data_IF_220091718315
#
_entry.id   IF_220091718315
#
_cell.length_a   1.000
_cell.length_b   1.000
_cell.length_c   1.000
_cell.angle_alpha   90.00
_cell.angle_beta   90.00
_cell.angle_gamma   90.00
#
_symmetry.space_group_name_H-M   'P 1'
#
loop_
_entity.id
_entity.type
_entity.pdbx_description
1 polymer ?
#
# COMPACT_ATOMS: atom_id res chain seq x y z
N UNK A 1 -4.15 -4.76 0.59
CA UNK A 1 -5.38 -3.75 0.13
C UNK A 1 -6.60 -4.10 0.81
N UNK A 2 -7.14 -4.25 1.63
CA UNK A 2 -8.40 -4.01 1.96
C UNK A 2 -8.25 -2.73 3.34
N UNK A 3 -7.04 -2.63 3.93
CA UNK A 3 -6.90 -1.54 4.69
C UNK A 3 -6.52 -0.60 4.15
N UNK A 4 -6.36 -0.48 3.22
CA UNK A 4 -5.60 0.69 2.32
C UNK A 4 -6.50 1.11 1.04
N UNK A 5 -8.04 0.32 1.08
CA UNK A 5 -9.00 0.72 0.59
C UNK A 5 -9.97 1.62 1.65
N UNK A 6 -9.56 1.34 2.86
CA UNK A 6 -10.35 1.56 3.74
C UNK A 6 -9.69 3.12 4.10
N UNK A 7 -8.30 3.52 4.08
CA UNK A 7 -7.50 4.50 4.31
C UNK A 7 -7.87 5.62 3.28
N UNK A 8 -7.60 4.91 1.94
CA UNK A 8 -8.10 5.88 0.24
C UNK A 8 -9.59 7.23 1.13
N UNK A 9 -10.43 5.66 1.17
CA UNK A 9 -11.77 6.36 1.68
C UNK A 9 -11.77 7.13 2.39
N UNK A 10 -10.79 7.01 3.46
CA UNK A 10 -11.34 8.03 4.58
C UNK A 10 -10.66 9.11 4.43
N UNK A 11 -9.18 9.48 3.28
CA UNK A 11 -8.87 10.23 3.24
C UNK A 11 -9.81 11.52 2.66
N UNK A 12 -10.19 10.48 1.22
CA UNK A 12 -11.23 11.03 0.62
C UNK A 12 -12.40 12.21 1.43
N UNK A 13 -12.56 11.61 2.26
CA UNK A 13 -13.73 12.32 3.09
C UNK A 13 -13.60 12.97 4.29
N UNK A 14 -12.40 13.11 4.34
CA UNK A 14 -11.57 14.44 4.89
C UNK A 14 -11.02 15.46 4.32
N UNK A 15 -10.61 15.20 2.56
CA UNK A 15 -10.73 16.37 1.78
C UNK A 15 -11.59 16.68 1.18
N UNK A 16 -12.91 16.26 1.07
CA UNK A 16 -14.48 16.20 1.15
C UNK A 16 -14.88 17.48 2.56
N UNK A 17 -14.30 17.45 3.23
CA UNK A 17 -14.85 18.33 4.40
C UNK A 17 -13.74 19.11 4.85
N UNK A 18 -12.51 19.48 3.92
CA UNK A 18 -11.69 20.51 4.16
C UNK A 18 -11.88 21.14 2.98
N UNK A 19 -12.21 20.45 1.90
CA UNK A 19 -12.77 21.68 0.90
C UNK A 19 -14.74 22.47 1.33
N UNK A 20 -15.17 22.06 2.08
CA UNK A 20 -16.46 22.46 2.80
C UNK A 20 -15.78 23.37 3.33
N UNK A 21 -15.15 23.33 4.38
CA UNK A 21 -14.55 24.14 5.50
C UNK A 21 -14.22 24.94 4.44
N UNK A 22 -13.03 25.36 3.64
CA UNK A 22 -12.63 26.06 2.76
C UNK A 22 -13.36 27.20 2.02
N UNK A 23 -14.87 26.42 1.71
CA UNK A 23 -15.80 27.28 0.81
C UNK A 23 -16.19 28.25 1.54
N UNK A 24 -16.31 27.74 2.77
CA UNK A 24 -17.26 28.65 3.70
C UNK A 24 -16.45 30.12 3.92
N UNK A 25 -15.03 29.93 3.98
CA UNK A 25 -13.99 31.06 4.46
C UNK A 25 -13.61 31.91 3.30
N UNK A 26 -14.51 33.14 3.50
CA UNK A 26 -14.51 34.08 2.05
C UNK A 26 -13.91 35.26 2.80
N UNK A 27 -13.15 35.75 1.99
CA UNK A 27 -12.16 36.78 1.77
C UNK A 27 -13.34 38.25 1.58
N UNK A 28 -12.92 39.22 2.34
CA UNK A 28 -13.76 40.60 2.04
C UNK A 28 -12.80 41.37 0.89
N UNK A 29 -13.58 42.03 -0.12
CA UNK A 29 -13.29 42.85 -1.01
C UNK A 29 -12.61 43.84 -0.45
N UNK A 30 -11.56 44.73 -1.03
CA UNK A 30 -11.62 45.88 -0.29
C UNK A 30 -11.98 47.06 -1.17
N UNK A 31 -12.80 48.13 -0.13
CA UNK A 31 -13.81 48.60 -1.28
C UNK A 31 -12.45 49.89 -1.83
N UNK A 32 -12.86 50.36 -2.88
CA UNK A 32 -12.38 51.70 -3.90
C UNK A 32 -12.48 52.53 -3.06
N UNK A 33 -11.34 53.59 -2.81
CA UNK A 33 -11.20 54.59 -2.33
C UNK A 33 -11.93 55.73 -2.92
N UNK A 34 -12.83 55.51 -4.30
CA UNK A 34 -13.36 56.62 -4.98
C UNK A 34 -14.83 56.91 -4.46
N UNK A 35 -15.59 55.42 -4.34
CA UNK A 35 -16.54 55.26 -3.40
C UNK A 35 -16.62 56.11 -2.28
N UNK A 36 -15.86 56.22 -1.47
CA UNK A 36 -15.39 57.11 -0.20
C UNK A 36 -14.98 58.60 -0.43
N UNK A 37 -14.50 58.88 -1.40
CA UNK A 37 -14.09 60.00 -2.02
C UNK A 37 -15.44 60.73 -2.17
N UNK A 38 -16.24 60.31 -3.37
CA UNK A 38 -17.90 60.89 -3.35
C UNK A 38 -18.37 61.40 -2.35
N UNK A 39 -18.59 60.23 -1.20
CA UNK A 39 -19.37 60.68 -0.36
C UNK A 39 -18.61 61.40 0.39
N UNK A 40 -17.09 61.56 0.38
CA UNK A 40 -16.69 62.89 1.23
C UNK A 40 -16.73 64.33 0.72
N UNK A 41 -17.15 64.21 -0.77
CA UNK A 41 -17.24 65.53 -1.57
C UNK A 41 -18.90 66.06 -1.50
N UNK A 42 -19.87 64.85 -1.10
CA UNK A 42 -21.31 65.11 -0.91
C UNK A 42 -21.48 66.03 0.59
N UNK A 43 -20.68 64.87 1.14
CA UNK A 43 -20.86 65.64 2.78
C UNK A 43 -20.11 66.99 3.19
N UNK A 44 -19.36 66.65 2.59
CA UNK A 44 -18.18 67.93 2.35
C UNK A 44 -18.67 69.28 1.91
N UNK A 45 -19.56 69.14 1.04
CA UNK A 45 -20.16 70.50 0.59
C UNK A 45 -21.15 70.45 1.58
N UNK A 46 -21.95 69.93 1.85
CA UNK A 46 -23.15 70.27 2.84
C UNK A 46 -22.28 70.90 3.91
N UNK A 47 -21.42 70.43 4.62
CA UNK A 47 -20.27 70.89 5.91
C UNK A 47 -20.03 72.12 5.88
N UNK A 48 -19.32 72.19 4.65
CA UNK A 48 -18.96 73.90 4.09
C UNK A 48 -20.15 75.13 3.85
N UNK A 49 -21.02 74.67 3.60
CA UNK A 49 -22.58 75.20 3.37
C UNK A 49 -22.82 75.85 4.39
N UNK A 50 -22.64 75.23 5.92
CA UNK A 50 -23.03 75.53 7.30
C UNK A 50 -22.16 76.22 8.09
N UNK A 51 -21.14 76.04 7.68
CA UNK A 51 -19.79 76.41 8.36
C UNK A 51 -19.25 78.24 7.18
N UNK A 52 -19.61 78.09 6.12
CA UNK A 52 -19.23 79.27 5.25
C UNK A 52 -20.20 80.32 5.91
N UNK A 53 -21.60 79.58 6.11
CA UNK A 53 -22.60 81.04 6.23
C UNK A 53 -22.69 81.42 7.45
N UNK A 54 -22.48 80.59 8.64
CA UNK A 54 -22.08 80.48 9.86
C UNK A 54 -20.70 81.75 10.38
N UNK A 55 -19.78 81.54 9.21
CA UNK A 55 -18.58 82.77 9.67
C UNK A 55 -18.58 83.36 8.53
N UNK A 56 -19.46 83.76 7.42
CA UNK A 56 -19.84 84.71 6.43
C UNK A 56 -18.26 84.45 5.85
N UNK A 57 -17.22 83.70 5.49
CA UNK A 57 -16.15 83.74 5.00
C UNK A 57 -16.03 82.06 3.68
N UNK A 58 -15.57 82.57 2.86
CA UNK A 58 -15.15 81.59 1.97
C UNK A 58 -14.10 80.82 2.22
N UNK A 59 -13.09 81.73 3.49
CA UNK A 59 -11.99 80.76 4.05
C UNK A 59 -12.38 79.62 4.70
N UNK A 60 -13.60 79.97 5.58
CA UNK A 60 -14.16 78.96 6.48
C UNK A 60 -14.74 77.80 5.35
N UNK A 61 -15.59 78.28 4.29
CA UNK A 61 -16.28 77.25 3.49
C UNK A 61 -15.39 76.52 2.78
N UNK A 62 -14.18 76.62 2.12
CA UNK A 62 -12.85 75.70 1.89
C UNK A 62 -12.12 74.80 2.93
N UNK A 63 -12.16 75.28 3.91
CA UNK A 63 -11.35 74.78 5.52
C UNK A 63 -12.39 73.74 5.60
N UNK A 64 -13.89 73.74 5.68
CA UNK A 64 -15.03 72.56 5.71
C UNK A 64 -14.85 71.81 4.54
N UNK A 65 -14.93 72.46 3.76
CA UNK A 65 -14.67 71.23 2.72
C UNK A 65 -13.35 70.38 2.23
N UNK A 66 -12.65 71.00 3.36
CA UNK A 66 -11.42 69.93 2.64
C UNK A 66 -10.67 69.02 4.00
N UNK A 67 -10.93 69.38 5.49
CA UNK A 67 -11.61 68.45 6.57
C UNK A 67 -12.76 67.44 6.19
N UNK A 68 -13.29 67.37 5.80
CA UNK A 68 -14.36 66.15 4.94
C UNK A 68 -13.72 65.16 4.33
N UNK A 69 -13.10 65.64 3.04
CA UNK A 69 -12.41 64.92 2.09
C UNK A 69 -10.84 63.88 2.91
N UNK A 70 -10.25 64.86 3.51
CA UNK A 70 -9.70 64.26 4.90
C UNK A 70 -9.96 63.06 5.53
N UNK A 71 -11.36 63.41 5.72
CA UNK A 71 -11.84 62.36 6.98
C UNK A 71 -12.37 61.26 6.38
N UNK A 72 -12.74 61.44 4.95
CA UNK A 72 -12.97 60.60 3.77
C UNK A 72 -12.15 59.48 3.76
N UNK A 73 -10.93 59.93 3.57
CA UNK A 73 -9.55 59.18 3.12
C UNK A 73 -9.27 58.23 4.91
N UNK A 74 -9.35 58.83 5.78
CA UNK A 74 -9.09 58.43 7.09
C UNK A 74 -10.01 57.06 7.66
N UNK A 75 -11.08 57.29 7.02
CA UNK A 75 -12.15 56.45 7.31
C UNK A 75 -11.49 55.30 6.57
N UNK A 76 -11.66 55.52 5.43
CA UNK A 76 -11.16 54.43 4.26
C UNK A 76 -10.13 53.62 4.47
N UNK A 77 -9.10 54.43 5.02
CA UNK A 77 -7.86 53.72 5.67
C UNK A 77 -8.27 52.96 6.60
N UNK A 78 -9.14 53.15 7.83
CA UNK A 78 -9.33 52.13 8.82
C UNK A 78 -10.36 50.88 8.37
N UNK A 79 -10.94 51.21 7.20
CA UNK A 79 -11.79 49.90 6.65
C UNK A 79 -10.32 48.86 5.91
N UNK A 80 -9.76 49.61 5.64
CA UNK A 80 -8.82 49.18 4.79
C UNK A 80 -7.94 48.06 5.48
N UNK A 81 -7.44 48.81 7.09
CA UNK A 81 -6.23 47.73 8.09
C UNK A 81 -7.20 47.09 8.09
N UNK A 82 -8.55 47.16 8.73
CA UNK A 82 -9.36 45.83 9.19
C UNK A 82 -9.85 44.98 8.41
N UNK A 83 -9.96 45.09 6.82
CA UNK A 83 -10.32 44.25 6.01
C UNK A 83 -8.54 43.31 5.47
N UNK A 84 -7.76 43.78 5.91
CA UNK A 84 -6.34 43.15 5.87
C UNK A 84 -6.22 41.89 7.02
N UNK A 85 -6.13 42.90 8.13
CA UNK A 85 -6.29 41.79 9.19
C UNK A 85 -7.46 40.82 8.94
N UNK A 86 -8.59 40.72 8.63
CA UNK A 86 -9.56 40.02 8.37
C UNK A 86 -9.22 38.80 7.34
N UNK A 87 -8.68 39.27 6.34
CA UNK A 87 -7.81 38.25 5.29
C UNK A 87 -6.75 37.26 5.57
N UNK A 88 -6.14 38.20 6.20
CA UNK A 88 -4.74 38.00 7.40
C UNK A 88 -5.59 36.91 8.20
N UNK A 89 -6.23 36.63 8.84
CA UNK A 89 -7.07 36.10 10.03
C UNK A 89 -7.39 34.52 9.06
N UNK A 90 -8.33 34.91 8.39
CA UNK A 90 -9.03 34.08 6.94
C UNK A 90 -7.77 33.41 6.25
N UNK A 91 -6.88 33.79 6.01
CA UNK A 91 -5.26 32.72 5.83
C UNK A 91 -5.11 31.68 6.70
N UNK A 92 -4.54 32.26 8.06
CA UNK A 92 -4.43 31.28 9.09
C UNK A 92 -4.93 30.65 9.52
N UNK A 93 -6.46 30.48 9.44
CA UNK A 93 -7.70 30.01 9.52
C UNK A 93 -7.36 28.23 8.33
N UNK A 94 -7.58 29.34 6.83
CA UNK A 94 -6.96 28.12 6.11
C UNK A 94 -5.67 27.26 6.41
N UNK A 95 -4.67 27.71 6.61
CA UNK A 95 -3.53 27.05 7.09
C UNK A 95 -3.43 26.36 7.82
N UNK A 96 -4.48 26.40 9.17
CA UNK A 96 -4.33 25.13 10.21
C UNK A 96 -5.54 24.06 9.78
N UNK A 97 -6.51 24.55 9.12
CA UNK A 97 -7.38 23.41 8.43
C UNK A 97 -6.24 22.58 8.02
N UNK A 98 -5.54 23.20 6.72
CA UNK A 98 -4.66 22.05 6.19
C UNK A 98 -4.06 21.17 6.71
N UNK A 99 -3.22 21.83 7.53
CA UNK A 99 -2.10 20.83 8.70
C UNK A 99 -2.82 20.24 9.44
N UNK A 100 -4.02 20.46 9.47
CA UNK A 100 -4.71 19.59 10.51
C UNK A 100 -5.17 18.52 9.48
N UNK A 101 -5.73 18.73 8.58
CA UNK A 101 -6.11 17.35 7.50
C UNK A 101 -5.10 16.93 6.97
N UNK A 102 -4.07 17.23 6.77
CA UNK A 102 -2.76 16.68 6.51
C UNK A 102 -2.09 15.44 7.45
N UNK A 103 -2.52 16.05 8.64
CA UNK A 103 -1.92 15.25 9.93
C UNK A 103 -3.01 14.09 10.32
N UNK A 104 -3.91 14.20 9.77
CA UNK A 104 -5.88 13.37 10.07
C UNK A 104 -5.54 12.69 9.28
N UNK A 105 -4.70 12.85 7.54
CA UNK A 105 -4.59 11.72 6.38
C UNK A 105 -3.38 10.82 6.83
N UNK A 106 -2.13 11.15 7.24
CA UNK A 106 -1.07 11.34 8.01
C UNK A 106 -1.31 9.74 8.83
N UNK A 107 -1.93 10.16 10.11
CA UNK A 107 -2.72 9.39 11.47
C UNK A 107 -3.44 8.13 10.56
N UNK A 108 -4.39 8.47 9.75
CA UNK A 108 -5.24 7.20 9.19
C UNK A 108 -4.33 6.20 8.27
N UNK A 109 -3.07 7.11 7.33
CA UNK A 109 -2.42 5.65 6.71
C UNK A 109 -1.32 5.44 7.85
N UNK A 110 -0.89 5.74 8.79
CA UNK A 110 -0.17 5.43 10.45
C UNK A 110 -0.61 4.05 10.60
N UNK A 111 -1.98 4.39 10.99
CA UNK A 111 -2.77 3.24 12.07
C UNK A 111 -3.51 1.92 10.69
N UNK A 112 -3.51 2.38 9.87
CA UNK A 112 -3.68 1.43 8.28
C UNK A 112 -2.69 0.21 7.84
N UNK A 113 -1.30 0.97 7.78
CA UNK A 113 0.19 0.22 7.68
C UNK A 113 0.35 -0.18 9.14
N UNK A 114 -0.44 -0.19 10.50
CA UNK A 114 0.04 -0.55 11.80
C UNK A 114 -0.45 -1.79 11.84
N UNK A 115 -1.74 -1.98 11.55
CA UNK A 115 -2.91 -2.79 11.37
C UNK A 115 -2.54 -3.67 10.16
N UNK A 116 -2.49 -3.44 9.02
CA UNK A 116 -1.13 -4.87 8.08
C UNK A 116 0.05 -5.20 8.40
N UNK A 117 0.74 -4.45 8.98
CA UNK A 117 1.93 -5.07 9.62
C UNK A 117 1.53 -6.35 10.74
N UNK A 118 0.81 -5.91 11.90
CA UNK A 118 0.00 -6.70 13.01
C UNK A 118 -0.45 -8.11 11.88
N UNK A 119 -1.30 -7.50 11.00
CA UNK A 119 -1.72 -8.79 10.27
C UNK A 119 -0.94 -9.93 10.12
N UNK A 120 0.02 -9.66 9.16
CA UNK A 120 1.08 -10.00 8.66
C UNK A 120 1.83 -11.11 9.59
N UNK A 121 2.44 -10.83 10.64
CA UNK A 121 3.19 -10.91 12.11
C UNK A 121 2.09 -11.79 12.29
N UNK A 122 0.78 -11.67 13.13
CA UNK A 122 -0.18 -12.28 13.50
C UNK A 122 -0.27 -13.78 12.87
N UNK A 123 -0.13 -13.60 11.28
CA UNK A 123 0.07 -14.95 10.03
C UNK A 123 0.90 -15.27 10.60
N UNK A 124 2.63 -15.00 10.49
CA UNK A 124 3.77 -15.69 10.22
C UNK A 124 4.04 -16.18 11.57
N UNK A 125 3.36 -15.60 12.69
CA UNK A 125 3.15 -16.29 14.14
C UNK A 125 2.40 -17.86 14.12
N UNK A 126 1.24 -17.60 13.45
CA UNK A 126 0.43 -18.71 13.19
C UNK A 126 0.68 -19.82 12.24
N UNK A 127 1.57 -19.31 11.03
CA UNK A 127 2.42 -20.30 10.49
C UNK A 127 3.19 -20.74 10.96
N UNK A 128 4.27 -20.52 11.61
CA UNK A 128 5.21 -20.79 13.05
C UNK A 128 4.78 -22.08 13.75
N UNK A 129 3.85 -21.07 14.39
CA UNK A 129 3.01 -22.53 15.24
C UNK A 129 2.44 -23.93 14.79
N UNK A 130 1.52 -23.43 13.83
CA UNK A 130 1.53 -24.76 12.91
C UNK A 130 2.59 -25.76 12.53
N UNK A 131 3.32 -25.14 11.81
CA UNK A 131 4.67 -25.55 11.50
C UNK A 131 5.93 -26.52 12.46
N UNK A 132 5.42 -26.05 13.76
CA UNK A 132 5.77 -26.72 14.71
C UNK A 132 5.09 -27.59 15.65
N UNK A 133 3.74 -27.62 15.42
CA UNK A 133 2.40 -28.67 15.77
C UNK A 133 2.78 -30.06 14.67
N UNK A 134 3.48 -29.35 13.61
CA UNK A 134 3.75 -30.51 12.25
C UNK A 134 4.82 -31.32 12.63
N UNK A 135 5.82 -30.12 13.06
CA UNK A 135 7.04 -31.12 13.38
C UNK A 135 6.73 -32.13 14.37
N UNK A 136 6.15 -31.42 14.70
CA UNK A 136 6.08 -32.88 16.36
C UNK A 136 5.25 -34.29 16.39
N UNK A 137 4.96 -33.73 15.22
CA UNK A 137 3.49 -35.18 14.19
C UNK A 137 4.14 -35.13 13.38
N UNK A 138 5.39 -35.31 13.16
CA UNK A 138 5.95 -35.95 12.06
C UNK A 138 6.12 -37.49 11.74
N UNK A 139 5.80 -38.15 12.19
CA UNK A 139 5.56 -39.71 12.11
C UNK A 139 3.96 -39.92 11.31
N UNK A 140 2.63 -38.71 11.34
CA UNK A 140 1.48 -38.82 10.64
C UNK A 140 2.07 -38.11 9.01
N UNK A 141 2.80 -37.38 9.14
CA UNK A 141 2.67 -37.70 7.59
C UNK A 141 3.80 -38.12 6.54
N UNK A 142 4.64 -39.33 7.09
CA UNK A 142 5.00 -40.40 6.59
C UNK A 142 4.39 -40.79 5.47
N UNK A 143 3.69 -41.72 5.62
CA UNK A 143 2.28 -41.25 4.40
C UNK A 143 2.75 -40.77 2.65
N UNK A 144 2.37 -39.27 3.41
CA UNK A 144 2.45 -38.35 2.72
C UNK A 144 3.79 -38.18 1.96
N UNK A 145 4.47 -37.75 2.66
CA UNK A 145 5.96 -37.95 2.18
C UNK A 145 6.59 -39.24 1.52
N UNK A 146 6.01 -40.44 1.48
CA UNK A 146 6.54 -41.24 0.75
C UNK A 146 6.18 -41.36 -0.83
N UNK A 147 4.14 -40.64 -0.28
CA UNK A 147 3.85 -40.70 -1.73
C UNK A 147 4.73 -39.96 -3.09
N UNK A 148 4.85 -38.38 -2.42
CA UNK A 148 4.97 -38.01 -3.08
C UNK A 148 7.06 -38.28 -3.49
N UNK A 149 7.64 -38.42 -2.55
CA UNK A 149 8.89 -39.05 -2.87
C UNK A 149 9.22 -40.38 -3.99
N UNK A 150 7.76 -41.43 -3.79
CA UNK A 150 8.02 -41.98 -4.89
C UNK A 150 7.06 -41.96 -6.50
N UNK A 151 6.95 -40.21 -6.25
CA UNK A 151 5.98 -39.69 -7.91
C UNK A 151 7.04 -39.14 -8.00
N UNK A 152 8.15 -38.59 -7.18
CA UNK A 152 9.35 -37.62 -7.88
C UNK A 152 10.58 -38.96 -8.22
N UNK A 153 10.61 -40.58 -7.90
CA UNK A 153 11.39 -41.23 -8.31
C UNK A 153 10.75 -41.69 -9.91
N UNK A 154 9.89 -41.61 -9.74
CA UNK A 154 9.48 -42.09 -11.22
C UNK A 154 9.54 -41.28 -12.21
N UNK A 155 8.89 -39.85 -12.18
CA UNK A 155 9.25 -38.91 -12.84
C UNK A 155 10.98 -38.70 -12.97
N UNK A 156 11.74 -38.96 -12.09
CA UNK A 156 13.17 -39.33 -12.30
C UNK A 156 13.36 -39.90 -13.16
N UNK A 157 13.14 -41.46 -13.26
CA UNK A 157 13.33 -42.38 -14.03
C UNK A 157 12.67 -41.88 -15.29
N UNK A 158 11.70 -41.27 -15.46
CA UNK A 158 11.01 -41.35 -16.63
C UNK A 158 12.37 -39.78 -17.69
N UNK A 159 12.42 -38.58 -17.25
CA UNK A 159 13.25 -37.58 -17.61
C UNK A 159 14.64 -38.18 -17.65
N UNK A 160 15.12 -39.36 -17.32
CA UNK A 160 16.66 -40.25 -17.51
C UNK A 160 15.87 -40.91 -18.63
N UNK A 161 15.21 -41.75 -18.71
CA UNK A 161 14.64 -42.22 -20.28
C UNK A 161 14.90 -41.42 -21.22
N UNK A 162 14.22 -40.47 -20.89
CA UNK A 162 13.82 -39.22 -21.80
C UNK A 162 15.21 -38.50 -22.58
N UNK A 163 15.79 -38.33 -21.70
CA UNK A 163 16.97 -37.39 -21.94
C UNK A 163 17.93 -37.98 -22.75
N UNK A 164 18.84 -36.93 -23.95
CA UNK A 164 19.22 -37.37 -24.63
C UNK A 164 21.34 -37.15 -24.33
N UNK A 165 21.75 -37.65 -25.23
CA UNK A 165 22.86 -38.13 -25.19
C UNK A 165 23.52 -36.46 -25.29
N UNK A 166 23.31 -35.77 -25.72
CA UNK A 166 23.40 -34.11 -25.54
C UNK A 166 23.65 -33.45 -24.77
N UNK A 167 22.59 -33.93 -23.60
CA UNK A 167 22.19 -33.16 -22.50
C UNK A 167 23.52 -33.64 -21.13
N UNK A 168 23.94 -32.29 -20.65
CA UNK A 168 24.81 -32.73 -19.85
C UNK A 168 24.23 -32.65 -18.63
N UNK A 169 22.94 -32.35 -18.31
CA UNK A 169 22.18 -32.89 -16.93
C UNK A 169 21.19 -33.08 -17.09
N UNK A 170 20.15 -33.91 -16.31
CA UNK A 170 18.88 -34.05 -16.16
C UNK A 170 18.41 -33.19 -15.27
N UNK A 171 17.28 -32.31 -16.15
CA UNK A 171 16.53 -31.18 -15.06
C UNK A 171 14.91 -31.89 -14.50
N UNK A 172 14.51 -31.51 -13.64
CA UNK A 172 13.55 -32.13 -13.02
C UNK A 172 12.72 -30.80 -12.28
N UNK A 173 11.88 -30.16 -12.80
CA UNK A 173 10.76 -29.65 -11.73
C UNK A 173 9.35 -30.24 -10.82
N UNK A 174 9.78 -30.51 -9.75
CA UNK A 174 8.77 -31.08 -8.70
C UNK A 174 7.69 -30.39 -8.44
N UNK A 175 7.00 -30.17 -8.59
CA UNK A 175 5.82 -28.74 -7.91
C UNK A 175 4.61 -29.45 -7.02
N UNK A 176 4.65 -29.00 -5.93
CA UNK A 176 3.46 -28.93 -5.62
C UNK A 176 2.68 -28.39 -5.02
N UNK A 177 1.22 -27.70 -5.01
CA UNK A 177 0.23 -26.77 -4.24
C UNK A 177 -0.42 -27.37 -3.18
N UNK A 178 -0.30 -27.39 -1.69
CA UNK A 178 -1.06 -27.79 -0.81
C UNK A 178 -2.23 -27.06 -0.56
N UNK A 179 -3.88 -27.44 -0.87
CA UNK A 179 -5.03 -26.86 -0.63
C UNK A 179 -5.53 -27.70 0.96
N UNK A 180 -6.39 -26.80 0.82
CA UNK A 180 -7.71 -27.37 2.08
C UNK A 180 -7.75 -28.81 2.12
N UNK A 181 -8.01 -29.21 1.17
CA UNK A 181 -8.66 -30.25 1.18
C UNK A 181 -7.78 -31.77 0.25
N UNK A 182 -7.11 -31.14 -0.57
CA UNK A 182 -5.75 -32.46 -1.11
C UNK A 182 -4.90 -31.22 -1.28
N UNK A 183 -3.64 -32.22 -1.90
CA UNK A 183 -2.25 -31.53 -2.72
C UNK A 183 -2.04 -32.11 -3.82
N UNK A 184 -1.74 -31.09 -5.11
CA UNK A 184 -2.06 -31.39 -6.24
C UNK A 184 -0.32 -31.25 -6.42
N UNK A 185 0.24 -32.42 -7.50
CA UNK A 185 1.55 -32.62 -7.49
C UNK A 185 1.76 -32.76 -8.96
N UNK A 186 2.76 -31.91 -9.65
CA UNK A 186 2.42 -31.43 -11.12
C UNK A 186 4.55 -31.52 -11.35
N UNK A 187 5.28 -32.56 -12.26
CA UNK A 187 5.83 -32.87 -12.66
C UNK A 187 6.05 -31.94 -14.51
N UNK A 188 7.57 -31.66 -14.63
CA UNK A 188 8.20 -30.97 -15.76
C UNK A 188 7.96 -32.38 -16.71
N UNK A 189 7.91 -33.39 -16.38
CA UNK A 189 7.44 -34.87 -17.14
C UNK A 189 6.32 -35.06 -17.87
N UNK A 190 5.27 -34.13 -17.68
CA UNK A 190 4.03 -34.31 -17.39
C UNK A 190 2.96 -34.91 -16.40
N UNK A 191 3.68 -35.33 -15.72
CA UNK A 191 2.96 -36.44 -14.77
C UNK A 191 2.14 -35.45 -13.59
N UNK A 192 0.78 -35.13 -13.42
CA UNK A 192 -0.17 -34.18 -12.38
C UNK A 192 -1.21 -35.48 -11.82
N UNK A 193 -0.35 -35.13 -10.75
CA UNK A 193 -1.59 -36.40 -9.63
C UNK A 193 -2.32 -35.45 -8.39
N UNK A 194 -3.56 -35.85 -8.25
CA UNK A 194 -3.89 -35.23 -6.83
C UNK A 194 -4.29 -35.76 -5.85
N UNK A 195 -3.43 -35.43 -4.71
CA UNK A 195 -3.55 -36.44 -3.36
C UNK A 195 -4.93 -35.58 -2.59
N UNK A 196 -5.46 -36.43 -2.54
CA UNK A 196 -6.60 -36.40 -1.65
C UNK A 196 -6.56 -36.46 -0.16
N UNK A 197 -6.75 -35.49 0.67
CA UNK A 197 -6.51 -35.82 1.95
C UNK A 197 -7.35 -36.82 2.77
N UNK A 198 -8.23 -36.60 2.72
CA UNK A 198 -9.81 -37.35 3.39
C UNK A 198 -9.35 -38.80 2.86
N UNK A 199 -9.09 -39.50 1.43
CA UNK A 199 -9.22 -40.55 1.01
C UNK A 199 -7.62 -41.56 1.45
N UNK A 200 -6.80 -40.48 1.84
CA UNK A 200 -6.01 -40.92 2.57
C UNK A 200 -5.47 -40.81 4.50
N UNK A 201 -6.53 -40.62 4.92
CA UNK A 201 -7.26 -40.52 6.14
C UNK A 201 -6.56 -39.31 6.99
N UNK A 202 -6.21 -38.00 6.16
CA UNK A 202 -5.94 -37.16 7.18
C UNK A 202 -7.02 -36.24 7.25
N UNK A 203 -7.15 -34.88 8.14
CA UNK A 203 -8.13 -33.92 8.34
C UNK A 203 -7.93 -33.31 7.22
N UNK A 204 -8.62 -32.68 6.91
CA UNK A 204 -8.56 -31.59 6.09
C UNK A 204 -8.51 -30.25 6.78
N UNK A 205 -7.40 -29.12 6.17
CA UNK A 205 -6.80 -27.88 6.69
C UNK A 205 -8.04 -27.19 6.27
N UNK A 206 -8.11 -26.37 7.55
CA UNK A 206 -9.39 -25.14 8.25
C UNK A 206 -8.48 -23.75 7.74
N UNK A 207 -6.91 -23.26 7.24
CA UNK A 207 -6.93 -22.30 7.59
C UNK A 207 -5.62 -22.47 6.42
N UNK A 208 -5.47 -20.87 5.58
CA UNK A 208 -4.13 -21.06 4.61
C UNK A 208 -2.94 -21.01 5.04
N UNK A 209 -3.06 -20.66 6.84
CA UNK A 209 -1.68 -20.80 7.27
C UNK A 209 -1.20 -22.90 7.76
N UNK A 210 -1.97 -23.32 7.51
CA UNK A 210 -2.01 -24.40 7.82
C UNK A 210 -1.49 -25.14 7.01
N UNK A 211 -1.98 -25.08 5.35
CA UNK A 211 -1.53 -25.07 4.13
C UNK A 211 0.25 -24.55 3.91
N UNK A 212 0.27 -23.44 4.22
CA UNK A 212 1.53 -23.23 4.02
C UNK A 212 2.72 -23.74 5.24
N UNK A 213 2.42 -24.15 6.52
CA UNK A 213 2.74 -24.59 7.02
C UNK A 213 3.22 -26.34 6.96
N UNK A 214 2.25 -26.74 6.10
CA UNK A 214 2.46 -28.39 5.69
C UNK A 214 3.33 -28.02 4.37
N UNK A 215 3.04 -27.25 3.51
CA UNK A 215 4.17 -27.26 2.34
C UNK A 215 5.36 -26.85 2.55
N UNK A 216 5.73 -25.76 3.60
CA UNK A 216 7.04 -26.17 4.26
C UNK A 216 7.39 -27.09 4.95
N UNK A 217 6.70 -27.92 5.71
CA UNK A 217 7.37 -29.10 6.20
C UNK A 217 7.23 -30.48 5.40
N UNK A 218 6.34 -30.52 4.27
CA UNK A 218 6.34 -31.36 3.41
C UNK A 218 7.57 -31.06 2.25
N UNK A 219 8.12 -29.45 1.93
CA UNK A 219 9.34 -29.00 1.40
C UNK A 219 10.67 -29.85 1.84
N UNK A 220 10.53 -29.44 3.79
CA UNK A 220 11.78 -29.96 4.00
C UNK A 220 11.94 -31.78 4.31
N UNK A 221 11.28 -32.40 4.56
CA UNK A 221 10.93 -34.06 4.50
C UNK A 221 11.01 -34.53 3.07
N UNK A 222 10.38 -34.03 1.82
CA UNK A 222 11.40 -34.59 0.29
C UNK A 222 12.23 -34.17 -0.22
N UNK A 223 12.66 -32.65 0.28
CA UNK A 223 14.05 -32.28 0.57
C UNK A 223 15.30 -33.25 0.78
N UNK A 224 14.99 -33.68 2.45
CA UNK A 224 15.92 -34.16 3.33
C UNK A 224 16.10 -35.94 2.35
N UNK A 225 15.23 -36.39 2.20
CA UNK A 225 15.03 -37.60 1.32
C UNK A 225 15.80 -37.25 -0.22
N UNK A 226 15.66 -36.54 -0.85
CA UNK A 226 15.90 -36.46 -2.05
C UNK A 226 17.72 -36.39 -2.24
N UNK A 227 17.70 -35.16 -1.41
CA UNK A 227 19.27 -35.03 -0.99
C UNK A 227 19.71 -36.60 -0.31
N UNK A 228 19.22 -36.68 0.58
CA UNK A 228 19.98 -38.31 1.16
C UNK A 228 19.99 -39.94 0.19
N UNK A 229 19.35 -39.85 -0.47
CA UNK A 229 18.96 -40.32 -1.61
C UNK A 229 20.29 -40.18 -2.86
N UNK A 230 20.29 -38.44 -3.24
CA UNK A 230 20.84 -38.48 -4.80
C UNK A 230 22.73 -37.94 -3.81
N UNK A 231 22.54 -37.32 -2.99
CA UNK A 231 24.17 -36.96 -2.53
C UNK A 231 25.30 -37.31 -3.14
N UNK A 232 25.48 -38.32 -3.95
CA UNK A 232 26.78 -38.80 -4.78
C UNK A 232 26.47 -38.33 -6.28
N UNK A 233 25.88 -37.63 -6.19
CA UNK A 233 25.37 -37.32 -7.80
C UNK A 233 25.85 -35.69 -8.08
N UNK A 234 26.54 -35.37 -6.91
CA UNK A 234 26.65 -33.86 -7.80
C UNK A 234 25.38 -33.03 -7.62
N UNK A 235 24.60 -33.12 -6.80
CA UNK A 235 23.08 -32.98 -7.48
C UNK A 235 22.79 -31.38 -6.58
N UNK A 236 21.85 -30.43 -7.71
CA UNK A 236 21.83 -29.27 -7.25
C UNK A 236 19.90 -28.89 -6.63
N UNK A 237 19.48 -29.04 -5.90
CA UNK A 237 17.93 -28.97 -5.24
C UNK A 237 17.82 -27.46 -5.26
N UNK A 238 17.32 -26.43 -5.85
CA UNK A 238 16.50 -25.02 -5.61
C UNK A 238 15.09 -25.13 -5.12
N UNK A 239 14.92 -24.30 -4.51
CA UNK A 239 13.33 -24.03 -4.18
C UNK A 239 12.83 -22.53 -4.74
N UNK A 240 11.75 -22.57 -5.24
CA UNK A 240 10.89 -21.67 -5.29
C UNK A 240 9.97 -21.52 -3.98
N UNK A 241 9.05 -20.82 -3.53
CA UNK A 241 8.60 -20.77 -2.42
C UNK A 241 7.25 -19.77 -2.98
N UNK A 242 6.00 -19.92 -2.82
CA UNK A 242 5.05 -18.88 -2.86
C UNK A 242 3.35 -19.86 -1.92
N UNK A 243 3.54 -18.81 -0.25
CA UNK A 243 2.74 -19.56 0.54
C UNK A 243 2.80 -21.11 0.61
N UNK A 244 1.81 -21.82 0.16
CA UNK A 244 1.30 -23.02 0.03
C UNK A 244 1.81 -23.61 -1.34
N UNK A 245 2.24 -23.20 -2.49
CA UNK A 245 3.29 -23.77 -3.45
C UNK A 245 4.41 -23.55 -3.34
N UNK A 246 4.97 -25.48 -3.54
CA UNK A 246 6.60 -24.72 -3.57
C UNK A 246 6.98 -25.83 -4.62
N UNK A 247 7.85 -25.22 -5.61
CA UNK A 247 8.92 -25.86 -6.65
C UNK A 247 10.21 -26.19 -6.13
N UNK A 248 10.55 -27.57 -6.34
CA UNK A 248 11.65 -27.99 -6.07
C UNK A 248 12.43 -28.51 -7.47
N UNK A 249 13.11 -27.61 -7.82
CA UNK A 249 13.99 -27.96 -9.12
C UNK A 249 15.52 -28.89 -8.54
N UNK A 250 15.03 -30.33 -9.41
CA UNK A 250 16.23 -30.84 -9.34
C UNK A 250 17.14 -30.69 -10.17
N UNK A 251 18.52 -31.08 -10.57
CA UNK A 251 19.31 -31.41 -11.37
C UNK A 251 20.77 -32.26 -10.83
N UNK A 252 20.57 -33.16 -11.86
CA UNK A 252 21.81 -34.09 -11.55
C UNK A 252 22.28 -34.65 -12.89
N UNK A 253 23.66 -34.77 -12.99
CA UNK A 253 24.21 -35.11 -14.42
C UNK A 253 23.53 -36.56 -15.18
N UNK A 254 23.99 -36.32 -16.16
CA UNK A 254 23.00 -37.14 -17.68
C UNK A 254 24.32 -38.74 -17.47
N UNK A 255 24.33 -39.59 -17.38
CA UNK A 255 25.35 -40.43 -17.15
C UNK A 255 25.42 -40.91 -19.05
N UNK A 256 24.10 -40.75 -19.77
CA UNK A 256 24.51 -41.31 -20.90
C UNK A 256 25.10 -39.70 -21.70
N UNK A 257 25.27 -38.63 -21.17
CA UNK A 257 25.84 -37.60 -21.57
C UNK A 257 27.48 -37.69 -22.95
N UNK A 258 27.65 -37.47 -23.89
CA UNK A 258 28.72 -37.51 -24.79
C UNK A 258 29.07 -36.46 -25.25
N UNK A 259 30.32 -36.02 -24.82
CA UNK A 259 30.92 -34.40 -24.66
C UNK A 259 31.18 -34.27 -26.66
N UNK A 260 30.82 -33.53 -27.17
CA UNK A 260 31.00 -33.26 -28.42
C UNK A 260 32.40 -33.62 -28.91
N UNK A 261 32.88 -34.22 -29.73
CA UNK A 261 34.42 -34.82 -30.17
C UNK A 261 34.16 -33.82 -31.13
N UNK A 262 34.95 -32.77 -31.00
CA UNK A 262 35.11 -32.02 -32.31
C UNK A 262 36.37 -32.76 -33.41
N UNK A 263 35.79 -32.83 -34.36
CA UNK A 263 36.67 -33.79 -35.38
C UNK A 263 37.63 -32.60 -36.22
N UNK A 264 38.70 -32.46 -35.07
CA UNK A 264 40.01 -31.57 -36.20
C UNK A 264 40.28 -31.79 -37.31
#
# INVERSE_FOLDING_TARGET
MHNEYIATSKERDINSQLDCEIRKLRKKTIPPVTSYLIRGVIFGYFIAIFVGVAYNSLSAFGTGWFFSIVGAVIIWGLRCTSIIEFNKSIEEKKSTLNLKAQEDIRKVHEDSDRKTREEIENYDREVKTYFRKIKNNRKSLERMVDFACNLFDSALIDATKMASNAERFIKIDFKYTVSMTNIVYETSVGHSIIYDMKSHRYRNLDKDTECEALAAALRKMIGDYILKKYVSKQVQLMYGNNDANVILHFEMPNTNFVPATVII
#
